data_IF_241515494421
#
_entry.id   IF_241515494421
#
_cell.length_a   1.000
_cell.length_b   1.000
_cell.length_c   1.000
_cell.angle_alpha   90.00
_cell.angle_beta   90.00
_cell.angle_gamma   90.00
#
_symmetry.space_group_name_H-M   'P 1'
#
loop_
_entity.id
_entity.type
_entity.pdbx_description
1 polymer ?
#
# COMPACT_ATOMS: atom_id res chain seq x y z
N UNK A 1 28.51 -6.96 40.40
CA UNK A 1 27.13 -7.60 40.42
C UNK A 1 25.98 -7.06 39.36
N UNK A 2 26.05 -7.18 38.01
CA UNK A 2 25.65 -8.44 37.66
C UNK A 2 24.70 -8.39 37.35
N UNK A 3 23.79 -8.15 36.11
CA UNK A 3 22.58 -8.34 35.96
C UNK A 3 22.41 -8.17 34.04
N UNK A 4 22.89 -9.33 33.82
CA UNK A 4 23.19 -9.58 31.75
C UNK A 4 22.55 -10.86 31.78
N UNK A 5 21.50 -11.09 32.78
CA UNK A 5 21.17 -12.49 32.58
C UNK A 5 19.42 -12.69 31.79
N UNK A 6 18.92 -11.87 30.55
CA UNK A 6 17.78 -11.59 29.81
C UNK A 6 18.21 -12.65 28.57
N UNK A 7 17.95 -14.02 28.93
CA UNK A 7 18.00 -15.09 28.35
C UNK A 7 17.73 -14.93 26.59
N UNK A 8 18.78 -14.72 25.76
CA UNK A 8 18.59 -14.90 24.21
C UNK A 8 17.27 -15.92 24.03
N UNK A 9 16.73 -16.96 24.81
CA UNK A 9 15.96 -17.88 24.18
C UNK A 9 14.28 -17.15 24.26
N UNK A 10 14.30 -16.34 25.54
CA UNK A 10 12.85 -15.61 25.37
C UNK A 10 12.97 -14.46 24.25
N UNK A 11 14.03 -13.91 23.58
CA UNK A 11 14.15 -13.16 22.18
C UNK A 11 13.68 -14.38 21.03
N UNK A 12 14.41 -14.78 20.73
CA UNK A 12 14.14 -16.00 20.02
C UNK A 12 12.77 -16.87 19.91
N UNK A 13 12.25 -16.89 21.22
CA UNK A 13 10.86 -17.68 21.56
C UNK A 13 9.96 -16.25 20.86
N UNK A 14 9.91 -15.55 21.29
CA UNK A 14 9.19 -14.33 20.94
C UNK A 14 9.24 -13.92 19.75
N UNK A 15 10.69 -13.66 19.17
CA UNK A 15 11.12 -13.48 17.61
C UNK A 15 9.86 -14.47 16.39
N UNK A 16 10.28 -15.97 16.80
CA UNK A 16 9.13 -16.78 15.91
C UNK A 16 7.96 -17.24 16.20
N UNK A 17 7.43 -16.92 17.00
CA UNK A 17 5.51 -16.66 17.33
C UNK A 17 5.90 -15.32 16.68
N UNK A 18 5.85 -14.08 16.78
CA UNK A 18 5.56 -13.06 15.79
C UNK A 18 6.00 -13.08 14.29
N UNK A 19 6.75 -13.49 14.53
CA UNK A 19 6.96 -13.65 12.92
C UNK A 19 6.04 -14.71 11.89
N UNK A 20 5.65 -15.80 12.95
CA UNK A 20 4.64 -16.88 12.45
C UNK A 20 3.42 -15.71 12.96
N UNK A 21 2.78 -14.57 13.53
CA UNK A 21 2.04 -13.95 13.67
C UNK A 21 1.89 -13.16 12.48
N UNK A 22 2.94 -12.61 12.36
CA UNK A 22 3.38 -11.50 11.32
C UNK A 22 2.64 -11.99 9.52
N UNK A 23 3.41 -13.55 9.71
CA UNK A 23 2.92 -14.15 8.21
C UNK A 23 1.88 -14.40 8.10
N UNK A 24 1.45 -14.96 9.19
CA UNK A 24 -0.55 -15.06 8.97
C UNK A 24 -1.25 -14.02 9.02
N UNK A 25 -1.02 -12.64 9.62
CA UNK A 25 -1.63 -11.51 9.12
C UNK A 25 -1.33 -10.76 8.00
N UNK A 26 -0.12 -10.97 7.40
CA UNK A 26 0.13 -10.53 5.94
C UNK A 26 -0.21 -11.10 4.69
N UNK A 27 -0.35 -12.57 5.00
CA UNK A 27 -1.08 -13.36 4.18
C UNK A 27 -2.46 -13.51 4.28
N UNK A 28 -3.60 -13.06 5.35
CA UNK A 28 -4.53 -12.93 5.45
C UNK A 28 -5.15 -12.06 5.10
N UNK A 29 -4.64 -11.13 4.77
CA UNK A 29 -4.96 -9.51 3.81
C UNK A 29 -5.52 -10.22 2.65
N UNK A 30 -5.27 -11.34 2.12
CA UNK A 30 -6.02 -12.07 0.76
C UNK A 30 -6.92 -12.69 0.88
N UNK A 31 -8.09 -12.39 0.81
CA UNK A 31 -9.52 -12.91 0.75
C UNK A 31 -9.35 -14.19 0.09
N UNK A 32 -9.03 -15.41 0.99
CA UNK A 32 -9.09 -16.82 0.91
C UNK A 32 -10.11 -17.37 0.43
N UNK A 33 -11.63 -16.99 0.97
CA UNK A 33 -12.73 -17.49 1.04
C UNK A 33 -13.79 -16.29 0.78
N UNK A 34 -13.68 -16.11 -0.65
CA UNK A 34 -13.93 -14.85 -0.99
C UNK A 34 -15.78 -15.45 -1.49
N UNK A 35 -16.54 -14.54 -0.90
CA UNK A 35 -18.25 -14.40 -0.95
C UNK A 35 -18.32 -14.63 -2.97
N UNK A 36 -19.51 -15.66 -2.92
CA UNK A 36 -20.11 -15.52 -4.04
C UNK A 36 -20.30 -13.89 -5.07
N UNK A 37 -20.64 -13.24 -4.12
CA UNK A 37 -20.94 -11.90 -4.66
C UNK A 37 -19.34 -11.15 -4.83
N UNK A 38 -18.52 -11.24 -4.58
CA UNK A 38 -16.98 -10.95 -5.02
C UNK A 38 -16.60 -11.68 -6.19
N UNK A 39 -16.75 -13.02 -6.06
CA UNK A 39 -16.22 -13.73 -7.84
C UNK A 39 -17.02 -13.50 -8.64
N UNK A 40 -18.94 -13.37 -8.59
CA UNK A 40 -19.76 -12.43 -9.81
C UNK A 40 -18.96 -11.04 -9.86
N UNK A 41 -18.63 -10.43 -9.28
CA UNK A 41 -18.11 -8.48 -9.41
C UNK A 41 -16.75 -9.53 -10.36
N UNK A 42 -16.08 -9.92 -9.84
CA UNK A 42 -14.73 -10.23 -10.09
C UNK A 42 -14.93 -10.69 -11.93
N UNK A 43 -15.77 -11.90 -12.47
CA UNK A 43 -15.99 -12.30 -13.16
C UNK A 43 -16.53 -11.30 -14.29
N UNK A 44 -17.58 -10.34 -13.36
CA UNK A 44 -17.95 -9.25 -14.90
C UNK A 44 -16.95 -8.14 -15.08
N UNK A 45 -16.26 -7.43 -13.90
CA UNK A 45 -15.00 -6.92 -14.00
C UNK A 45 -13.86 -7.50 -15.23
N UNK A 46 -13.20 -8.64 -14.90
CA UNK A 46 -12.62 -9.04 -16.10
C UNK A 46 -13.20 -8.89 -17.30
N UNK A 47 -14.37 -9.84 -17.22
CA UNK A 47 -14.96 -10.01 -18.78
C UNK A 47 -15.29 -8.79 -19.55
N UNK A 48 -15.78 -7.27 -18.83
CA UNK A 48 -15.49 -6.40 -19.40
C UNK A 48 -14.21 -5.55 -19.62
N UNK A 49 -13.39 -5.69 -18.86
CA UNK A 49 -12.00 -5.49 -19.04
C UNK A 49 -11.34 -6.21 -20.47
N UNK A 50 -11.75 -7.28 -21.24
CA UNK A 50 -11.44 -8.57 -22.23
C UNK A 50 -12.34 -8.08 -22.82
N UNK A 51 -13.37 -7.47 -22.86
CA UNK A 51 -13.83 -6.97 -24.05
C UNK A 51 -14.09 -5.50 -24.75
N UNK A 52 -13.29 -4.86 -23.76
CA UNK A 52 -12.53 -3.32 -23.96
C UNK A 52 -11.50 -4.37 -24.77
N UNK A 53 -10.15 -4.77 -24.24
CA UNK A 53 -9.32 -5.43 -24.77
C UNK A 53 -9.43 -5.58 -26.46
N UNK A 54 -10.46 -6.56 -26.18
CA UNK A 54 -11.14 -6.72 -27.65
C UNK A 54 -11.48 -6.29 -28.84
N UNK A 55 -12.34 -4.90 -28.36
CA UNK A 55 -12.58 -3.95 -29.13
C UNK A 55 -11.51 -2.75 -29.39
N UNK A 56 -10.24 -2.58 -28.27
CA UNK A 56 -9.29 -1.97 -29.24
C UNK A 56 -8.40 -2.45 -30.20
N UNK A 57 -8.62 -3.76 -29.90
CA UNK A 57 -7.30 -4.68 -30.66
C UNK A 57 -7.70 -5.10 -32.14
N UNK A 58 -9.54 -4.76 -32.06
CA UNK A 58 -10.12 -4.76 -33.38
C UNK A 58 -10.30 -3.15 -34.36
N UNK A 59 -10.06 -2.39 -33.80
CA UNK A 59 -9.81 -0.83 -33.80
C UNK A 59 -8.47 -0.89 -34.33
N UNK A 60 -7.44 -1.70 -33.86
CA UNK A 60 -6.04 -1.24 -34.30
C UNK A 60 -5.06 -2.21 -35.23
N UNK A 61 -5.76 -2.86 -35.15
CA UNK A 61 -4.74 -4.59 -35.80
C UNK A 61 -6.26 -5.04 -37.25
N UNK A 62 -7.16 -4.97 -36.82
CA UNK A 62 -8.63 -5.80 -37.76
C UNK A 62 -8.12 -6.83 -37.89
N UNK A 63 -7.35 -7.43 -36.42
CA UNK A 63 -6.93 -9.26 -36.51
C UNK A 63 -8.28 -9.91 -36.14
N UNK A 64 -9.22 -10.33 -37.40
CA UNK A 64 -10.55 -11.00 -36.76
C UNK A 64 -9.80 -12.05 -35.61
N UNK A 65 -8.57 -12.74 -35.71
CA UNK A 65 -8.81 -14.25 -35.04
C UNK A 65 -8.36 -13.94 -33.56
N UNK A 66 -7.50 -12.91 -33.27
CA UNK A 66 -7.34 -12.59 -31.94
C UNK A 66 -8.61 -11.83 -31.46
N UNK A 67 -8.89 -11.37 -32.17
CA UNK A 67 -10.85 -10.29 -31.56
C UNK A 67 -11.88 -11.49 -31.09
N UNK A 68 -11.91 -12.64 -32.05
CA UNK A 68 -13.07 -13.34 -31.89
C UNK A 68 -12.31 -14.36 -30.91
N UNK A 69 -11.13 -14.12 -30.83
CA UNK A 69 -10.66 -15.61 -29.47
C UNK A 69 -10.79 -15.36 -27.76
N UNK A 70 -10.26 -13.72 -28.12
CA UNK A 70 -10.21 -12.88 -26.51
C UNK A 70 -11.49 -12.90 -26.25
N UNK A 71 -12.68 -12.14 -27.26
CA UNK A 71 -14.27 -11.97 -26.77
C UNK A 71 -14.68 -13.41 -26.56
N UNK A 72 -14.50 -14.36 -27.13
CA UNK A 72 -14.82 -15.86 -26.40
C UNK A 72 -14.42 -16.39 -25.37
N UNK A 73 -13.74 -15.77 -24.87
CA UNK A 73 -12.83 -16.36 -23.48
C UNK A 73 -13.24 -15.09 -22.37
N UNK A 74 -13.84 -14.13 -22.77
CA UNK A 74 -14.34 -13.53 -22.13
C UNK A 74 -15.92 -13.83 -21.50
N UNK A 75 -16.46 -14.49 -22.33
CA UNK A 75 -17.59 -14.11 -22.62
C UNK A 75 -17.87 -16.19 -21.55
N UNK A 76 -16.76 -17.15 -22.02
CA UNK A 76 -17.08 -18.22 -21.28
C UNK A 76 -16.35 -17.92 -19.82
N UNK A 77 -15.46 -16.64 -19.33
CA UNK A 77 -15.25 -16.06 -18.27
C UNK A 77 -16.67 -15.79 -17.14
N UNK A 78 -17.26 -14.89 -18.04
CA UNK A 78 -18.69 -13.93 -17.54
C UNK A 78 -19.48 -15.33 -17.32
N UNK A 79 -19.95 -16.26 -18.42
CA UNK A 79 -20.85 -17.04 -17.93
C UNK A 79 -20.36 -18.34 -17.41
N UNK A 80 -18.96 -18.37 -17.20
CA UNK A 80 -19.21 -19.71 -15.72
C UNK A 80 -18.80 -19.00 -14.01
N UNK A 81 -18.89 -17.44 -14.49
CA UNK A 81 -18.67 -16.91 -12.88
C UNK A 81 -20.38 -16.51 -12.50
N UNK A 82 -21.09 -16.57 -13.50
CA UNK A 82 -22.22 -15.99 -13.00
C UNK A 82 -23.28 -17.42 -12.61
N UNK A 83 -23.22 -18.80 -13.57
CA UNK A 83 -23.80 -20.06 -13.54
C UNK A 83 -23.35 -20.85 -11.84
N UNK A 84 -21.57 -20.91 -11.80
CA UNK A 84 -20.76 -21.83 -11.05
C UNK A 84 -19.58 -21.08 -10.59
N UNK A 85 -19.88 -19.89 -9.59
CA UNK A 85 -19.06 -19.48 -9.11
C UNK A 85 -17.62 -19.71 -8.39
N UNK A 86 -17.87 -21.17 -8.22
CA UNK A 86 -16.77 -21.63 -7.83
C UNK A 86 -16.06 -22.30 -8.90
N UNK A 87 -15.50 -22.19 -9.68
CA UNK A 87 -15.18 -22.40 -11.01
C UNK A 87 -13.95 -21.70 -11.05
N UNK A 88 -14.24 -20.25 -10.50
CA UNK A 88 -13.35 -18.81 -10.67
C UNK A 88 -12.78 -18.54 -9.55
N UNK A 89 -13.39 -19.23 -8.50
CA UNK A 89 -12.35 -19.47 -7.43
C UNK A 89 -10.70 -19.33 -7.79
N UNK A 90 -10.08 -20.60 -8.38
CA UNK A 90 -8.34 -20.54 -8.63
C UNK A 90 -8.02 -19.38 -9.33
N UNK A 91 -8.80 -18.37 -10.45
CA UNK A 91 -8.40 -18.08 -10.95
C UNK A 91 -8.18 -16.75 -10.00
N UNK A 92 -9.50 -16.16 -9.55
CA UNK A 92 -9.57 -14.91 -8.49
C UNK A 92 -8.33 -15.00 -7.32
N UNK A 93 -8.29 -16.12 -6.61
CA UNK A 93 -6.97 -16.64 -6.04
C UNK A 93 -5.51 -16.11 -6.88
N UNK A 94 -5.10 -16.95 -7.56
CA UNK A 94 -4.10 -16.57 -8.50
C UNK A 94 -4.11 -14.58 -8.98
N UNK A 95 -4.78 -14.27 -9.33
CA UNK A 95 -5.02 -13.16 -9.58
C UNK A 95 -4.85 -12.05 -8.43
N UNK A 96 -5.15 -12.39 -7.65
CA UNK A 96 -4.92 -11.77 -6.30
C UNK A 96 -3.85 -11.56 -5.84
N UNK A 97 -3.06 -13.12 -5.74
CA UNK A 97 -2.01 -12.62 -5.21
C UNK A 97 -0.71 -12.25 -6.70
N UNK A 98 -1.24 -12.51 -7.57
CA UNK A 98 -0.22 -11.59 -8.64
C UNK A 98 -0.10 -10.30 -8.26
N UNK A 99 -1.54 -9.53 -8.30
CA UNK A 99 -1.80 -8.18 -7.69
C UNK A 99 -1.20 -7.29 -7.20
N UNK A 100 -1.12 -8.38 -5.50
CA UNK A 100 -0.29 -8.24 -4.59
C UNK A 100 0.88 -7.01 -4.68
N UNK A 101 2.27 -7.63 -5.06
CA UNK A 101 3.48 -6.84 -5.01
C UNK A 101 2.81 -5.55 -5.95
N UNK A 102 2.29 -5.72 -7.50
CA UNK A 102 1.80 -4.60 -7.73
C UNK A 102 1.24 -3.05 -7.04
N UNK A 103 0.60 -4.13 -6.28
CA UNK A 103 -0.13 -2.90 -4.79
C UNK A 103 0.97 -2.31 -4.37
N UNK A 104 1.61 -3.17 -3.73
CA UNK A 104 2.55 -2.74 -2.93
C UNK A 104 3.98 -1.45 -3.85
N UNK A 105 3.83 -1.88 -4.87
CA UNK A 105 4.80 -1.17 -5.82
C UNK A 105 3.73 0.40 -5.85
N UNK A 106 2.50 0.31 -6.06
CA UNK A 106 1.92 1.42 -6.30
C UNK A 106 2.11 2.36 -5.01
N UNK A 107 1.99 1.79 -3.85
CA UNK A 107 1.58 2.50 -2.80
C UNK A 107 2.97 3.29 -2.03
N UNK A 108 4.02 2.33 -2.57
CA UNK A 108 5.39 3.01 -2.38
C UNK A 108 5.64 3.98 -3.36
N UNK A 109 4.97 4.58 -4.57
CA UNK A 109 5.28 4.90 -5.69
C UNK A 109 4.52 5.85 -5.24
N UNK A 110 3.07 5.95 -4.67
CA UNK A 110 2.30 7.34 -4.42
C UNK A 110 2.64 8.30 -3.32
N UNK A 111 3.89 7.62 -2.20
CA UNK A 111 4.41 8.11 -1.35
C UNK A 111 5.53 8.91 -1.95
N UNK A 112 6.46 8.48 -2.99
CA UNK A 112 7.31 8.79 -3.35
C UNK A 112 7.38 10.00 -4.48
N UNK A 113 6.18 9.64 -5.16
CA UNK A 113 5.42 11.18 -6.48
C UNK A 113 5.14 11.60 -5.15
N UNK A 114 4.31 11.91 -4.18
CA UNK A 114 3.78 12.98 -3.29
C UNK A 114 5.25 13.67 -3.24
N UNK A 115 5.79 12.87 -1.96
CA UNK A 115 7.21 13.59 -1.61
C UNK A 115 8.01 14.21 -2.17
N UNK A 116 7.96 13.53 -3.28
CA UNK A 116 9.35 14.48 -4.89
C UNK A 116 8.28 15.65 -5.51
N UNK A 117 7.08 15.37 -6.07
CA UNK A 117 6.93 16.60 -6.59
C UNK A 117 5.81 17.54 -5.76
N UNK A 118 4.91 17.27 -4.32
CA UNK A 118 4.66 18.37 -3.68
C UNK A 118 5.53 18.81 -2.37
N UNK A 119 6.14 17.94 -1.65
CA UNK A 119 6.91 18.30 -0.53
C UNK A 119 8.03 18.69 -1.01
N UNK A 120 8.74 18.09 -1.32
CA UNK A 120 10.07 18.85 -1.85
C UNK A 120 10.48 19.70 -2.47
N UNK A 121 9.56 20.43 -3.62
CA UNK A 121 9.36 21.36 -4.36
C UNK A 121 8.99 22.37 -3.50
N UNK A 122 7.86 22.54 -2.39
CA UNK A 122 7.47 23.19 -1.09
C UNK A 122 8.63 23.39 -0.27
N UNK A 123 9.34 22.80 0.06
CA UNK A 123 10.50 22.70 0.82
C UNK A 123 11.61 23.81 0.10
N UNK A 124 11.96 23.24 -1.21
CA UNK A 124 12.74 24.00 -1.85
C UNK A 124 12.36 25.97 -1.86
N UNK A 125 11.08 25.54 -2.39
CA UNK A 125 11.06 27.06 -2.60
C UNK A 125 10.98 27.86 -1.12
N UNK A 126 10.42 27.59 -0.34
CA UNK A 126 10.72 28.20 0.94
C UNK A 126 12.16 28.13 1.12
N UNK A 127 12.95 27.18 1.17
CA UNK A 127 14.15 27.55 1.22
C UNK A 127 15.02 28.67 0.39
N UNK A 128 14.29 28.76 -1.29
CA UNK A 128 14.92 29.94 -2.00
C UNK A 128 14.18 31.13 -1.81
N UNK A 129 13.17 31.36 -0.78
CA UNK A 129 12.50 32.34 -0.66
C UNK A 129 12.81 32.83 0.77
N UNK A 130 14.02 32.19 1.47
CA UNK A 130 14.89 32.48 2.59
C UNK A 130 14.26 31.99 3.87
N UNK A 131 12.82 31.46 3.74
CA UNK A 131 12.05 30.91 5.28
C UNK A 131 12.52 29.97 6.07
N UNK A 132 13.17 30.31 7.00
CA UNK A 132 13.77 29.71 7.54
C UNK A 132 12.70 28.88 8.88
N UNK A 133 11.56 27.85 8.79
CA UNK A 133 10.63 27.65 9.78
C UNK A 133 11.55 26.88 10.89
N UNK A 134 12.20 26.59 10.80
CA UNK A 134 13.22 25.60 11.74
C UNK A 134 14.06 26.36 12.81
N UNK A 135 14.59 27.72 12.04
CA UNK A 135 16.07 28.05 12.51
C UNK A 135 17.34 26.97 12.31
N UNK A 136 17.04 26.48 11.27
CA UNK A 136 18.22 25.62 10.75
C UNK A 136 19.75 26.18 10.45
N UNK A 137 19.79 27.44 10.47
CA UNK A 137 20.69 28.43 9.70
C UNK A 137 21.97 28.26 10.91
N UNK A 138 22.62 27.56 10.91
CA UNK A 138 24.02 27.21 12.00
C UNK A 138 24.72 28.63 12.33
N UNK A 139 24.33 29.15 13.31
CA UNK A 139 24.63 30.61 13.59
C UNK A 139 26.19 30.21 14.74
N UNK A 140 27.24 30.17 13.70
CA UNK A 140 28.89 29.80 14.51
C UNK A 140 29.54 31.12 15.79
N UNK A 141 28.58 31.99 15.89
CA UNK A 141 28.59 33.04 16.90
C UNK A 141 27.41 33.09 17.97
N UNK A 142 26.78 32.10 17.74
CA UNK A 142 25.67 31.58 18.84
C UNK A 142 26.63 30.79 19.98
N UNK A 143 26.21 31.39 21.43
CA UNK A 143 26.91 30.91 22.62
C UNK A 143 26.57 29.17 22.61
N UNK A 144 25.19 29.03 22.35
CA UNK A 144 24.34 28.07 22.39
C UNK A 144 23.20 28.07 21.63
N UNK A 145 23.02 27.09 21.16
CA UNK A 145 21.16 26.82 20.55
C UNK A 145 20.27 26.76 21.39
N UNK A 146 20.35 25.84 22.74
CA UNK A 146 19.09 26.06 23.74
C UNK A 146 18.46 27.51 23.81
N UNK A 147 17.45 27.20 23.18
CA UNK A 147 16.15 28.36 22.93
C UNK A 147 15.94 27.55 24.89
N UNK A 148 15.81 29.09 25.57
CA UNK A 148 15.33 29.36 26.73
C UNK A 148 13.70 28.92 26.64
N UNK A 149 12.95 27.91 27.53
CA UNK A 149 11.53 27.88 27.50
C UNK A 149 11.01 28.94 28.03
N UNK A 150 10.37 30.21 27.28
CA UNK A 150 9.62 31.40 27.29
C UNK A 150 8.27 30.94 28.44
N UNK A 151 8.67 30.68 29.96
CA UNK A 151 7.90 31.32 30.89
C UNK A 151 7.00 29.96 31.21
N UNK A 152 7.04 29.16 32.33
CA UNK A 152 6.32 29.02 33.27
C UNK A 152 4.85 28.13 33.55
N UNK A 153 4.88 27.00 32.76
CA UNK A 153 3.77 26.08 33.08
C UNK A 153 3.80 25.74 34.64
N UNK A 154 2.42 26.32 35.21
CA UNK A 154 2.53 25.78 36.58
C UNK A 154 2.10 24.32 36.67
N UNK A 155 2.33 23.55 37.68
CA UNK A 155 2.07 22.21 37.44
C UNK A 155 0.64 22.17 37.63
N UNK A 156 -0.59 22.46 38.07
CA UNK A 156 -1.74 22.45 36.99
C UNK A 156 -2.45 22.74 35.83
N UNK A 157 -1.35 23.03 35.08
CA UNK A 157 -1.52 23.47 33.37
C UNK A 157 -0.97 21.76 32.83
N UNK A 158 -0.04 21.09 33.61
CA UNK A 158 0.70 19.54 32.75
C UNK A 158 -1.46 18.55 33.29
N UNK A 159 -2.20 18.86 34.32
CA UNK A 159 -3.62 18.16 34.65
C UNK A 159 -4.30 18.59 33.56
N UNK A 160 -4.37 19.32 32.27
CA UNK A 160 -5.37 19.49 31.77
C UNK A 160 -5.00 19.97 30.05
N UNK A 161 -4.74 18.32 29.96
CA UNK A 161 -4.41 17.76 28.32
C UNK A 161 -5.58 17.73 27.24
N UNK A 162 -6.86 18.45 27.58
CA UNK A 162 -8.00 18.38 26.81
C UNK A 162 -8.58 19.54 27.54
#
# INVERSE_FOLDING_TARGET
>A
MTSTWISTRWIKFIDHDLRKQYLKMALAEINWKPSTRELRIFSVALGCLLALIAFVSFRATAAVPLTVTLTGIALLIVVSGLIAPATIKPVYLGWMILLYPVRWIVSCLLIAVVYYLLITPIGLALRLLGHDLIGRRFDSQATSYWKSERRTRRERDYFRQF
#
